data_IF_057861004658
#
_entry.id   IF_057861004658
#
_cell.length_a   1.000
_cell.length_b   1.000
_cell.length_c   1.000
_cell.angle_alpha   90.00
_cell.angle_beta   90.00
_cell.angle_gamma   90.00
#
_symmetry.space_group_name_H-M   'P 1'
#
loop_
_entity.id
_entity.type
_entity.pdbx_description
1 polymer ?
#
# COMPACT_ATOMS: atom_id res chain seq x y z
N UNK A 1 24.87 -5.95 -21.41
CA UNK A 1 24.77 -4.31 -21.16
C UNK A 1 25.90 -3.69 -20.57
N UNK A 2 26.47 -4.69 -19.33
CA UNK A 2 27.22 -3.97 -18.37
C UNK A 2 28.85 -4.81 -17.97
N UNK A 3 28.53 -5.63 -19.12
CA UNK A 3 29.87 -6.10 -19.71
C UNK A 3 31.21 -4.57 -19.99
N UNK A 4 30.41 -3.46 -20.83
CA UNK A 4 30.87 -2.80 -21.39
C UNK A 4 31.47 -1.69 -20.67
N UNK A 5 31.10 -1.32 -19.38
CA UNK A 5 31.92 -0.43 -18.38
C UNK A 5 33.35 -0.76 -18.24
N UNK A 6 33.53 -2.56 -18.21
CA UNK A 6 35.18 -2.48 -17.94
C UNK A 6 36.16 -2.37 -19.14
N UNK A 7 35.32 -2.03 -20.08
CA UNK A 7 36.02 -1.92 -21.57
C UNK A 7 36.57 -0.40 -21.48
N UNK A 8 35.47 0.29 -21.41
CA UNK A 8 35.61 1.72 -21.64
C UNK A 8 35.98 2.66 -19.96
N UNK A 9 36.47 1.63 -19.10
CA UNK A 9 37.11 2.63 -17.56
C UNK A 9 36.27 3.05 -16.99
N UNK A 10 35.31 2.54 -16.77
CA UNK A 10 34.31 3.18 -15.91
C UNK A 10 35.03 3.26 -14.26
N UNK A 11 34.90 4.47 -13.19
CA UNK A 11 35.98 4.08 -12.26
C UNK A 11 34.82 3.95 -11.02
N UNK A 12 33.72 4.63 -11.00
CA UNK A 12 32.80 4.80 -9.84
C UNK A 12 31.21 4.55 -10.00
N UNK A 13 30.94 4.46 -11.44
CA UNK A 13 29.72 3.73 -11.30
C UNK A 13 29.92 1.97 -12.44
N UNK A 14 30.70 1.37 -11.34
CA UNK A 14 30.77 0.13 -12.46
C UNK A 14 30.10 -0.85 -12.10
N UNK A 15 29.64 -1.97 -12.63
CA UNK A 15 28.98 -2.76 -12.85
C UNK A 15 28.54 -2.95 -11.62
N UNK A 16 29.29 -3.57 -10.62
CA UNK A 16 29.10 -4.09 -9.28
C UNK A 16 27.96 -2.49 -8.69
N UNK A 17 28.61 -1.83 -8.61
CA UNK A 17 27.87 -0.42 -7.37
C UNK A 17 26.86 -0.14 -8.38
N UNK A 18 26.27 -0.29 -9.40
CA UNK A 18 24.98 -0.06 -10.11
C UNK A 18 24.25 -1.47 -10.00
N UNK A 19 24.43 -2.44 -9.99
CA UNK A 19 24.09 -3.96 -8.91
C UNK A 19 23.45 -3.95 -8.16
N UNK A 20 24.42 -3.62 -7.12
CA UNK A 20 24.37 -3.57 -5.33
C UNK A 20 23.09 -2.44 -4.93
N UNK A 21 23.14 -1.27 -6.26
CA UNK A 21 21.72 -0.83 -6.02
C UNK A 21 20.67 -0.63 -6.33
N UNK A 22 20.78 -1.76 -7.83
CA UNK A 22 19.78 -1.97 -8.06
C UNK A 22 19.07 -3.51 -7.04
N UNK A 23 20.10 -4.36 -6.79
CA UNK A 23 19.32 -5.70 -5.86
C UNK A 23 18.87 -4.60 -4.62
N UNK A 24 19.05 -3.96 -3.88
CA UNK A 24 18.91 -3.05 -2.69
C UNK A 24 17.00 -2.32 -3.07
N UNK A 25 17.34 -2.20 -4.29
CA UNK A 25 15.42 -1.53 -4.79
C UNK A 25 14.67 -2.55 -5.01
N UNK A 26 14.88 -3.35 -6.05
CA UNK A 26 14.60 -4.48 -6.37
C UNK A 26 14.39 -5.82 -5.63
N UNK A 27 15.55 -6.43 -4.94
CA UNK A 27 15.74 -7.25 -4.75
C UNK A 27 16.92 -8.00 -5.30
N UNK A 28 16.84 -9.34 -5.15
CA UNK A 28 18.03 -10.30 -5.60
C UNK A 28 16.88 -12.03 -5.53
N UNK A 29 16.72 -12.55 -7.00
CA UNK A 29 16.18 -13.70 -7.01
C UNK A 29 17.09 -14.75 -6.39
N UNK A 30 16.17 -15.67 -6.05
CA UNK A 30 17.15 -17.00 -5.29
C UNK A 30 17.92 -17.76 -6.86
N UNK A 31 19.06 -17.84 -6.27
CA UNK A 31 20.19 -18.94 -7.40
C UNK A 31 21.02 -17.65 -8.12
N UNK A 32 20.74 -16.50 -7.76
CA UNK A 32 21.70 -15.65 -8.51
C UNK A 32 22.59 -15.10 -7.73
N UNK A 33 23.82 -15.33 -8.38
CA UNK A 33 25.30 -15.05 -7.99
C UNK A 33 25.51 -16.03 -6.64
N UNK A 34 25.15 -17.43 -6.37
CA UNK A 34 25.37 -18.01 -5.22
C UNK A 34 24.44 -17.64 -4.11
N UNK A 35 23.49 -17.12 -4.20
CA UNK A 35 22.63 -16.51 -3.16
C UNK A 35 21.28 -17.82 -2.99
N UNK A 36 21.16 -18.63 -2.04
CA UNK A 36 20.56 -19.75 -1.76
C UNK A 36 18.76 -19.26 -1.83
N UNK A 37 18.85 -18.19 -0.96
CA UNK A 37 17.10 -17.32 -1.31
C UNK A 37 16.87 -16.48 -1.87
N UNK A 38 15.74 -15.87 -1.98
CA UNK A 38 15.41 -14.47 -3.11
C UNK A 38 15.46 -13.43 -1.15
N UNK A 39 15.99 -12.26 -1.92
CA UNK A 39 16.57 -11.28 -1.21
C UNK A 39 15.47 -10.32 -1.54
N UNK A 40 14.61 -9.86 -0.74
CA UNK A 40 13.10 -8.37 -0.83
C UNK A 40 13.82 -7.07 -0.97
N UNK A 41 13.98 -6.74 -2.09
CA UNK A 41 14.50 -5.24 -1.88
C UNK A 41 13.19 -4.35 -1.13
N UNK A 42 13.84 -2.78 -1.09
CA UNK A 42 12.97 -2.09 -0.31
C UNK A 42 11.75 -1.67 -1.38
N UNK A 43 11.40 -1.96 -2.75
CA UNK A 43 9.93 -2.14 -2.85
C UNK A 43 8.98 -2.79 -2.42
N UNK A 44 9.65 -4.07 -2.45
CA UNK A 44 8.61 -5.59 -2.39
C UNK A 44 8.14 -5.34 -0.61
N UNK A 45 9.36 -4.68 0.11
CA UNK A 45 9.16 -4.71 1.49
C UNK A 45 8.24 -3.26 1.86
N UNK A 46 7.82 -2.55 1.51
CA UNK A 46 7.08 -1.44 1.19
C UNK A 46 5.44 -1.85 0.81
N UNK A 47 5.50 -2.92 -0.15
CA UNK A 47 4.66 -3.20 -0.30
C UNK A 47 3.55 -4.29 0.55
N UNK A 48 4.34 -5.13 1.21
CA UNK A 48 4.38 -6.28 2.01
C UNK A 48 3.97 -5.22 3.29
N UNK A 49 4.57 -4.48 3.66
CA UNK A 49 4.61 -3.20 4.77
C UNK A 49 2.75 -2.89 4.87
N UNK A 50 1.79 -2.40 3.43
CA UNK A 50 0.95 -1.66 2.64
C UNK A 50 -0.10 -2.72 3.56
N UNK A 51 -0.12 -3.70 3.16
CA UNK A 51 -0.40 -4.67 3.03
C UNK A 51 -0.71 -5.50 4.51
N UNK A 52 0.07 -5.68 5.43
CA UNK A 52 0.06 -5.20 6.55
C UNK A 52 -0.25 -4.51 7.85
N UNK A 53 -0.40 -3.67 7.29
CA UNK A 53 -1.13 -2.36 7.88
C UNK A 53 -2.79 -2.34 7.29
N UNK A 54 -3.16 -2.52 6.41
CA UNK A 54 -4.48 -2.81 5.75
C UNK A 54 -4.64 -4.24 6.69
N UNK A 55 -4.21 -5.77 6.41
CA UNK A 55 -4.38 -6.12 7.90
C UNK A 55 -4.93 -5.84 9.02
N UNK A 56 -3.95 -5.29 9.69
CA UNK A 56 -4.24 -4.61 11.47
C UNK A 56 -5.10 -3.62 11.02
N UNK A 57 -5.49 -3.10 10.77
CA UNK A 57 -6.13 -2.03 10.40
C UNK A 57 -7.65 -2.74 10.58
N UNK A 58 -7.88 -3.86 9.70
CA UNK A 58 -9.15 -4.41 9.50
C UNK A 58 -9.24 -5.14 11.13
N UNK A 59 -8.57 -5.91 11.58
CA UNK A 59 -8.21 -6.49 13.03
C UNK A 59 -8.74 -5.73 13.95
N UNK A 60 -8.45 -4.19 14.10
CA UNK A 60 -8.68 -3.65 14.82
C UNK A 60 -10.43 -3.56 14.72
N UNK A 61 -10.76 -2.75 13.43
CA UNK A 61 -12.60 -2.66 13.05
C UNK A 61 -12.93 -4.36 14.00
N UNK A 62 -12.11 -5.36 13.40
CA UNK A 62 -13.33 -6.75 13.94
C UNK A 62 -13.41 -6.77 15.62
N UNK A 63 -11.85 -6.60 15.85
CA UNK A 63 -11.77 -6.43 17.64
C UNK A 63 -12.64 -5.13 17.95
N UNK A 64 -13.05 -4.05 17.82
CA UNK A 64 -13.93 -3.23 17.95
C UNK A 64 -15.12 -3.64 17.99
N UNK A 65 -15.78 -4.18 16.78
CA UNK A 65 -17.11 -5.13 16.51
C UNK A 65 -17.70 -5.88 17.16
N UNK A 66 -16.87 -6.80 17.34
CA UNK A 66 -17.09 -7.25 18.86
C UNK A 66 -17.14 -7.32 19.93
N UNK A 67 -16.28 -6.26 20.21
CA UNK A 67 -16.61 -5.72 21.33
C UNK A 67 -17.69 -5.13 21.55
N UNK A 68 -18.54 -4.16 20.98
CA UNK A 68 -19.71 -3.51 20.37
C UNK A 68 -21.22 -4.65 20.47
N UNK A 69 -20.54 -5.77 20.10
CA UNK A 69 -21.59 -6.72 20.49
C UNK A 69 -21.43 -7.14 21.56
N UNK A 70 -20.58 -7.80 22.54
CA UNK A 70 -20.87 -7.88 23.46
C UNK A 70 -21.07 -6.89 24.44
N UNK A 71 -21.01 -5.24 24.51
CA UNK A 71 -21.65 -4.74 25.46
C UNK A 71 -22.96 -4.30 25.27
N UNK A 72 -23.63 -4.86 23.74
CA UNK A 72 -24.90 -4.74 23.65
C UNK A 72 -25.86 -5.70 24.49
N UNK A 73 -25.03 -6.52 23.88
CA UNK A 73 -25.63 -8.17 24.55
C UNK A 73 -25.73 -7.80 26.44
N UNK A 74 -24.81 -7.30 27.35
CA UNK A 74 -24.54 -6.67 28.27
C UNK A 74 -25.54 -5.47 28.87
N UNK A 75 -25.56 -4.50 27.75
CA UNK A 75 -26.51 -3.70 27.68
C UNK A 75 -28.16 -4.12 28.05
N UNK A 76 -28.51 -5.33 27.40
CA UNK A 76 -29.93 -5.65 27.05
C UNK A 76 -30.34 -6.41 28.32
N UNK A 77 -29.03 -7.13 28.93
CA UNK A 77 -29.04 -7.76 30.48
C UNK A 77 -29.08 -7.45 31.54
N UNK A 78 -28.28 -5.75 31.49
CA UNK A 78 -28.70 -4.64 32.53
C UNK A 78 -29.95 -3.86 32.45
N UNK A 79 -30.51 -3.78 31.14
CA UNK A 79 -32.04 -3.11 31.35
C UNK A 79 -33.12 -3.29 32.33
N UNK A 80 -33.09 -4.82 32.24
CA UNK A 80 -34.44 -5.07 33.54
C UNK A 80 -34.23 -4.94 35.00
N UNK A 81 -32.88 -4.68 34.81
CA UNK A 81 -31.79 -4.14 36.49
C UNK A 81 -31.97 -2.56 36.37
N UNK A 82 -31.82 -1.95 35.63
CA UNK A 82 -30.83 -0.44 36.14
C UNK A 82 -31.78 0.41 35.12
N UNK A 83 -33.31 -0.28 34.58
CA UNK A 83 -33.94 0.52 33.98
C UNK A 83 -33.81 0.57 32.30
N UNK A 84 -34.36 0.93 31.33
CA UNK A 84 -34.72 0.94 30.08
C UNK A 84 -34.10 2.04 29.44
N UNK A 85 -34.42 3.47 30.29
CA UNK A 85 -33.56 4.81 30.27
C UNK A 85 -32.44 4.71 30.63
N UNK A 86 -31.31 5.79 30.76
CA UNK A 86 -30.32 6.04 31.11
C UNK A 86 -30.95 7.27 32.95
N UNK A 87 -30.12 6.32 33.70
CA UNK A 87 -29.90 7.01 34.94
C UNK A 87 -28.87 7.04 35.61
N UNK A 88 -28.47 7.44 36.63
CA UNK A 88 -27.43 7.26 37.42
C UNK A 88 -26.78 5.95 37.88
N UNK A 89 -27.59 4.93 37.99
CA UNK A 89 -27.42 3.44 38.17
C UNK A 89 -26.04 3.22 37.03
N UNK A 90 -26.44 3.90 36.10
CA UNK A 90 -25.47 3.47 34.48
C UNK A 90 -24.38 3.87 34.43
N UNK A 91 -24.26 4.64 35.42
CA UNK A 91 -22.73 5.35 35.71
C UNK A 91 -21.56 4.39 36.34
N UNK A 92 -22.43 3.26 37.08
CA UNK A 92 -21.56 2.48 37.15
C UNK A 92 -21.36 1.60 36.45
N UNK A 93 -21.69 1.07 35.84
CA UNK A 93 -21.85 0.20 34.22
C UNK A 93 -21.07 0.44 33.25
N UNK A 94 -20.92 1.57 33.46
CA UNK A 94 -19.84 2.82 32.64
C UNK A 94 -20.33 3.58 31.46
N UNK A 95 -22.03 3.66 31.61
CA UNK A 95 -22.77 4.38 30.43
C UNK A 95 -22.79 5.88 30.96
N UNK A 96 -21.88 7.13 30.44
CA UNK A 96 -21.78 8.26 30.94
C UNK A 96 -22.92 9.54 29.93
N UNK A 97 -22.83 10.52 30.31
CA UNK A 97 -23.33 11.29 29.34
C UNK A 97 -25.18 11.18 29.04
N UNK A 98 -25.47 10.79 30.19
CA UNK A 98 -27.20 10.65 29.89
C UNK A 98 -27.56 9.59 28.48
N UNK A 99 -27.01 8.94 28.16
CA UNK A 99 -27.10 7.74 26.90
C UNK A 99 -26.54 6.86 27.33
N UNK A 100 -27.49 5.66 26.29
CA UNK A 100 -27.27 4.52 25.88
C UNK A 100 -26.38 3.96 25.14
N UNK A 101 -25.64 4.97 24.52
CA UNK A 101 -25.10 4.72 22.97
C UNK A 101 -23.99 3.85 23.35
N UNK A 102 -23.30 3.13 22.63
CA UNK A 102 -22.12 2.19 22.46
C UNK A 102 -21.19 3.69 21.48
N UNK A 103 -19.76 3.66 22.24
CA UNK A 103 -19.27 4.32 21.44
C UNK A 103 -18.01 3.20 20.06
N UNK A 104 -17.69 4.26 19.37
CA UNK A 104 -16.75 2.80 18.02
C UNK A 104 -16.04 2.28 18.34
N UNK A 105 -15.21 2.87 19.96
CA UNK A 105 -14.05 2.09 20.57
C UNK A 105 -14.80 1.23 21.56
N UNK A 106 -15.04 0.43 21.93
CA UNK A 106 -16.09 -0.07 23.29
C UNK A 106 -15.00 -0.12 24.47
N UNK A 107 -13.56 -0.35 24.05
CA UNK A 107 -12.26 -0.96 25.05
C UNK A 107 -12.61 -0.27 26.74
N UNK A 108 -12.90 0.63 26.92
CA UNK A 108 -13.44 1.95 27.76
C UNK A 108 -14.50 1.23 28.91
N UNK A 109 -15.06 1.27 27.98
CA UNK A 109 -16.97 0.39 28.45
C UNK A 109 -17.12 -0.51 28.73
N UNK A 110 -16.20 -1.60 28.04
CA UNK A 110 -15.64 -3.29 28.47
C UNK A 110 -15.21 -2.97 29.95
N UNK A 111 -14.00 -2.31 30.21
CA UNK A 111 -13.19 -2.01 31.30
C UNK A 111 -14.51 -1.65 31.81
N UNK A 112 -15.09 -0.78 31.98
CA UNK A 112 -16.00 -0.45 33.28
C UNK A 112 -17.04 -1.69 33.76
N UNK A 113 -17.78 -1.97 32.52
CA UNK A 113 -18.69 -3.26 32.42
C UNK A 113 -17.81 -4.74 33.29
N UNK A 114 -16.53 -5.12 32.94
CA UNK A 114 -15.76 -5.81 33.88
C UNK A 114 -15.81 -5.31 34.88
N UNK A 115 -15.37 -4.24 35.39
CA UNK A 115 -15.45 -3.74 36.86
C UNK A 115 -16.63 -3.45 37.69
N UNK A 116 -18.07 -3.37 36.99
CA UNK A 116 -18.93 -3.46 37.41
C UNK A 116 -19.63 -5.50 37.77
N UNK A 117 -19.57 -6.19 36.51
CA UNK A 117 -19.94 -7.09 36.60
C UNK A 117 -18.88 -7.91 37.77
N UNK A 118 -17.66 -7.81 38.29
CA UNK A 118 -17.12 -8.26 39.21
C UNK A 118 -17.52 -7.69 40.86
N UNK A 119 -18.10 -6.77 40.51
CA UNK A 119 -18.71 -6.26 41.97
C UNK A 119 -20.13 -6.83 41.69
N UNK A 120 -20.81 -7.47 40.84
CA UNK A 120 -22.34 -7.87 41.00
C UNK A 120 -22.24 -9.15 39.99
N UNK A 121 -21.86 -10.33 40.34
CA UNK A 121 -21.93 -11.56 39.84
C UNK A 121 -22.60 -12.40 39.51
N UNK A 122 -23.74 -11.51 40.30
CA UNK A 122 -25.68 -12.18 40.16
C UNK A 122 -26.10 -11.57 38.70
N UNK A 123 -25.29 -10.29 38.40
CA UNK A 123 -25.33 -9.44 36.99
C UNK A 123 -24.92 -10.44 35.76
N UNK A 124 -24.18 -11.09 35.63
CA UNK A 124 -23.76 -11.84 35.17
C UNK A 124 -24.59 -12.87 33.89
N UNK A 125 -24.30 -12.94 32.98
CA UNK A 125 -25.20 -14.41 32.23
C UNK A 125 -24.25 -15.36 30.97
N UNK A 126 -23.21 -15.96 32.40
CA UNK A 126 -22.27 -16.82 31.29
C UNK A 126 -22.76 -18.37 30.43
N UNK A 127 -23.91 -18.37 30.96
CA UNK A 127 -24.60 -19.28 29.76
C UNK A 127 -25.29 -19.04 28.51
N UNK A 128 -25.12 -17.63 28.28
CA UNK A 128 -26.22 -16.98 27.35
C UNK A 128 -25.78 -17.05 25.92
N UNK A 129 -26.34 -17.89 25.22
CA UNK A 129 -26.11 -17.71 23.40
C UNK A 129 -26.26 -16.66 23.07
N UNK A 130 -25.75 -15.87 22.20
CA UNK A 130 -24.00 -16.68 21.21
C UNK A 130 -22.70 -16.27 21.83
N UNK A 131 -23.17 -15.54 22.81
CA UNK A 131 -22.07 -15.09 23.93
C UNK A 131 -22.24 -14.70 25.05
N UNK A 132 -21.28 -15.57 26.22
CA UNK A 132 -21.36 -14.95 27.25
C UNK A 132 -21.09 -13.64 27.77
N UNK A 133 -21.86 -13.08 28.83
CA UNK A 133 -21.61 -11.84 29.38
C UNK A 133 -21.46 -11.78 30.60
N UNK A 134 -19.54 -12.05 30.61
CA UNK A 134 -19.26 -11.92 32.19
C UNK A 134 -18.00 -10.80 32.32
N UNK A 135 -17.51 -10.89 33.50
CA UNK A 135 -16.39 -9.82 34.09
C UNK A 135 -15.24 -10.49 32.79
N UNK A 136 -14.49 -11.57 32.99
CA UNK A 136 -13.50 -12.12 32.32
C UNK A 136 -13.92 -12.19 30.85
N UNK A 137 -14.85 -12.04 30.50
CA UNK A 137 -15.27 -11.79 28.87
C UNK A 137 -14.92 -10.46 28.15
N UNK A 138 -15.81 -9.62 29.29
CA UNK A 138 -15.27 -8.14 29.27
C UNK A 138 -14.23 -7.88 28.99
N UNK A 139 -13.25 -8.11 30.16
CA UNK A 139 -11.46 -8.13 30.27
C UNK A 139 -11.26 -8.53 28.75
N UNK A 140 -11.63 -9.86 28.23
CA UNK A 140 -10.66 -10.64 27.13
C UNK A 140 -10.98 -9.43 25.57
N UNK A 141 -12.12 -8.81 25.83
CA UNK A 141 -12.52 -8.00 24.41
C UNK A 141 -11.74 -6.53 24.57
N UNK A 142 -11.99 -6.77 25.58
CA UNK A 142 -11.09 -5.23 25.95
C UNK A 142 -9.39 -5.25 26.24
N UNK A 143 -9.04 -6.13 26.08
CA UNK A 143 -7.82 -6.63 25.76
C UNK A 143 -7.63 -6.94 24.37
N UNK A 144 -8.44 -7.85 23.85
CA UNK A 144 -8.43 -7.98 22.15
C UNK A 144 -8.50 -6.42 21.63
N UNK A 145 -8.75 -5.78 21.78
CA UNK A 145 -9.25 -4.07 21.37
C UNK A 145 -7.62 -3.41 21.19
N UNK A 146 -6.99 -3.46 22.93
CA UNK A 146 -6.12 -3.14 23.14
C UNK A 146 -4.60 -3.65 22.40
N UNK A 147 -4.48 -4.63 21.88
CA UNK A 147 -3.42 -5.23 21.32
C UNK A 147 -4.17 -5.03 19.88
N UNK A 148 -5.21 -5.36 19.38
CA UNK A 148 -5.24 -4.54 17.98
C UNK A 148 -5.31 -3.48 17.91
N UNK A 149 -5.40 -2.71 18.50
CA UNK A 149 -4.71 -1.36 18.77
C UNK A 149 -3.20 -1.10 18.19
N UNK A 150 -2.69 -1.53 19.42
CA UNK A 150 -1.36 -1.77 19.41
C UNK A 150 -0.23 -2.25 18.29
N UNK A 151 -0.87 -3.88 17.57
CA UNK A 151 -0.51 -3.85 16.19
C UNK A 151 -0.75 -2.83 14.87
N UNK A 152 -2.04 -2.23 14.81
CA UNK A 152 -2.37 -0.92 13.87
C UNK A 152 -2.03 0.20 14.52
N UNK A 153 -1.40 0.43 15.19
CA UNK A 153 -0.17 1.80 15.72
C UNK A 153 0.99 1.42 14.83
N UNK A 154 1.95 -0.24 15.45
CA UNK A 154 2.95 -0.88 15.21
C UNK A 154 2.97 -0.89 13.49
N UNK A 155 1.99 -1.17 13.09
CA UNK A 155 1.95 -1.48 11.52
C UNK A 155 1.85 0.17 10.64
N UNK A 156 1.21 1.42 11.53
CA UNK A 156 1.49 2.05 10.30
C UNK A 156 3.11 3.10 10.88
N UNK A 157 3.78 2.64 12.02
CA UNK A 157 4.83 3.26 12.08
C UNK A 157 5.75 2.32 11.16
N UNK A 158 5.96 0.92 11.08
CA UNK A 158 6.69 -0.20 9.97
C UNK A 158 6.21 0.49 8.33
N UNK A 159 5.23 0.55 7.85
CA UNK A 159 4.45 0.84 6.54
C UNK A 159 5.39 2.66 6.27
N UNK A 160 5.57 3.35 7.77
CA UNK A 160 5.78 4.60 7.30
C UNK A 160 7.66 4.74 7.28
N UNK A 161 8.23 3.78 7.60
CA UNK A 161 9.65 3.54 7.90
C UNK A 161 9.89 2.89 6.16
N UNK A 162 9.08 1.17 5.93
CA UNK A 162 9.34 1.06 4.61
C UNK A 162 8.78 1.96 3.47
N UNK A 163 8.53 3.12 3.17
CA UNK A 163 8.47 4.27 2.47
C UNK A 163 9.68 4.87 2.51
N UNK A 164 10.11 5.74 3.93
CA UNK A 164 11.21 6.06 3.59
C UNK A 164 12.24 5.09 3.01
N UNK A 165 12.60 4.30 3.65
CA UNK A 165 13.44 3.30 3.16
C UNK A 165 13.55 3.15 1.15
N UNK A 166 12.19 3.03 0.20
CA UNK A 166 12.19 2.78 -0.86
C UNK A 166 12.07 4.31 -1.70
N UNK A 167 12.01 5.24 -0.69
CA UNK A 167 11.86 6.98 -1.22
C UNK A 167 13.26 7.60 -1.45
N UNK A 168 13.83 6.45 -0.09
CA UNK A 168 15.76 6.83 -0.22
C UNK A 168 16.71 6.18 -1.03
N UNK A 169 15.95 4.36 -1.38
CA UNK A 169 16.56 3.73 -2.04
C UNK A 169 16.40 4.24 -4.01
N UNK A 170 15.23 4.99 -4.40
CA UNK A 170 15.13 5.58 -5.58
C UNK A 170 15.80 6.64 -5.28
N UNK A 171 15.94 7.36 -4.74
CA UNK A 171 17.33 8.84 -4.86
C UNK A 171 18.18 8.34 -5.10
N UNK A 172 18.85 6.90 -4.33
CA UNK A 172 20.19 6.54 -4.61
C UNK A 172 19.99 6.06 -5.50
N UNK A 173 19.67 5.14 -6.31
CA UNK A 173 19.25 5.21 -7.79
C UNK A 173 19.52 6.39 -8.67
N UNK A 174 18.76 7.23 -8.67
CA UNK A 174 18.87 8.09 -9.52
C UNK A 174 20.04 9.02 -9.71
N UNK A 175 20.30 8.72 -8.25
CA UNK A 175 21.78 9.59 -8.29
C UNK A 175 23.20 8.68 -8.83
N UNK A 176 22.77 6.71 -8.96
CA UNK A 176 23.42 6.60 -9.54
C UNK A 176 23.65 6.69 -10.97
N UNK A 177 22.52 6.50 -11.32
CA UNK A 177 21.99 6.82 -13.38
C UNK A 177 22.68 8.13 -13.46
N UNK A 178 22.26 9.58 -12.64
CA UNK A 178 23.03 10.41 -12.94
C UNK A 178 24.30 10.57 -13.11
N UNK A 179 25.27 10.05 -12.09
CA UNK A 179 26.59 9.65 -11.84
C UNK A 179 27.53 9.20 -12.79
N UNK A 180 26.45 7.87 -13.08
CA UNK A 180 26.67 6.84 -14.61
C UNK A 180 27.07 8.02 -16.13
N UNK A 181 25.92 8.87 -16.33
CA UNK A 181 25.43 9.80 -16.83
C UNK A 181 27.09 10.65 -17.18
N UNK A 182 27.10 11.16 -15.68
CA UNK A 182 28.43 12.02 -16.11
C UNK A 182 29.59 11.75 -16.31
N UNK A 183 30.14 10.11 -15.67
CA UNK A 183 31.29 9.84 -16.52
C UNK A 183 31.49 9.07 -17.66
N UNK A 184 30.29 8.86 -18.25
CA UNK A 184 29.95 8.37 -19.68
C UNK A 184 30.22 10.07 -20.65
N UNK A 185 29.70 11.02 -19.82
CA UNK A 185 30.04 12.10 -20.54
C UNK A 185 31.11 12.60 -21.04
N UNK A 186 31.91 12.12 -19.80
CA UNK A 186 33.75 11.91 -20.24
C UNK A 186 34.47 11.07 -20.27
N UNK A 187 34.03 10.24 -20.93
CA UNK A 187 34.45 8.84 -21.29
C UNK A 187 33.92 8.56 -22.98
N UNK A 188 32.90 9.03 -23.21
CA UNK A 188 32.45 8.67 -24.87
C UNK A 188 32.55 10.46 -25.49
N UNK A 189 32.58 9.98 -26.61
CA UNK A 189 31.82 10.94 -27.60
C UNK A 189 30.57 10.96 -27.92
N UNK A 190 30.15 12.21 -27.83
CA UNK A 190 28.65 12.43 -27.91
C UNK A 190 27.91 11.36 -29.35
N UNK A 191 28.84 11.22 -30.22
CA UNK A 191 27.89 10.44 -31.24
C UNK A 191 28.26 9.07 -30.93
N UNK A 192 28.78 8.58 -29.97
CA UNK A 192 29.35 7.19 -29.58
C UNK A 192 28.00 6.28 -29.44
N UNK A 193 28.12 5.33 -30.27
CA UNK A 193 26.78 3.70 -30.40
C UNK A 193 27.02 3.53 -28.49
N UNK A 194 27.80 3.64 -27.90
CA UNK A 194 27.87 2.97 -26.66
C UNK A 194 26.77 3.38 -25.67
N UNK A 195 26.15 5.24 -26.33
CA UNK A 195 25.37 5.78 -25.20
C UNK A 195 24.24 4.74 -25.23
N UNK A 196 23.64 4.18 -26.03
CA UNK A 196 22.81 2.81 -26.34
C UNK A 196 22.71 1.88 -25.54
N UNK A 197 23.98 1.26 -25.86
CA UNK A 197 24.28 0.12 -24.90
C UNK A 197 23.99 0.06 -23.23
N UNK A 198 24.78 1.34 -22.71
CA UNK A 198 23.98 1.79 -21.39
C UNK A 198 22.75 2.38 -21.23
N UNK A 199 21.62 2.47 -22.09
CA UNK A 199 20.39 2.58 -21.78
C UNK A 199 20.00 4.23 -21.79
N UNK A 200 21.15 4.79 -22.79
CA UNK A 200 20.58 6.22 -22.41
C UNK A 200 20.97 6.74 -24.08
N UNK A 201 20.10 7.63 -24.29
CA UNK A 201 20.07 8.88 -25.84
C UNK A 201 21.24 9.49 -25.60
N UNK A 202 22.03 9.51 -26.71
CA UNK A 202 23.07 10.75 -27.15
C UNK A 202 22.80 12.07 -26.83
N UNK A 203 23.89 12.63 -26.50
CA UNK A 203 23.56 13.62 -26.23
C UNK A 203 23.15 14.35 -26.94
N UNK A 204 22.49 15.73 -27.35
CA UNK A 204 22.18 16.48 -28.73
C UNK A 204 20.96 15.31 -29.37
N UNK A 205 20.86 14.40 -29.30
CA UNK A 205 19.60 13.70 -29.67
C UNK A 205 18.31 14.28 -29.18
N UNK A 206 17.74 14.76 -30.11
CA UNK A 206 16.08 15.57 -30.16
C UNK A 206 15.55 15.07 -28.99
N UNK A 207 14.81 15.33 -28.10
CA UNK A 207 13.46 15.44 -27.08
C UNK A 207 12.48 15.02 -27.89
N UNK A 208 11.80 15.29 -29.12
CA UNK A 208 10.90 15.15 -29.77
C UNK A 208 11.05 13.52 -29.96
N UNK A 209 9.35 12.76 -29.52
CA UNK A 209 9.12 11.51 -29.47
C UNK A 209 9.08 11.20 -31.45
N UNK A 210 9.30 10.06 -32.08
CA UNK A 210 9.49 9.52 -32.97
C UNK A 210 8.38 9.46 -33.34
N UNK A 211 8.31 9.23 -35.05
CA UNK A 211 6.86 8.96 -35.85
C UNK A 211 6.54 8.09 -35.19
N UNK A 212 4.84 7.55 -35.48
CA UNK A 212 4.48 6.08 -34.75
C UNK A 212 4.63 5.59 -36.01
N UNK A 213 4.96 4.34 -35.78
CA UNK A 213 5.46 3.49 -37.10
C UNK A 213 4.17 2.40 -37.16
N UNK A 214 3.87 1.59 -38.33
CA UNK A 214 3.18 0.42 -38.70
C UNK A 214 1.43 0.67 -38.11
N UNK A 215 1.06 1.84 -38.11
CA UNK A 215 -0.43 2.28 -38.25
C UNK A 215 -1.21 1.41 -38.74
N UNK A 216 -2.22 0.36 -37.88
CA UNK A 216 -3.26 0.16 -39.08
C UNK A 216 -4.46 0.29 -37.94
N UNK A 217 -5.62 0.38 -38.63
CA UNK A 217 -6.67 0.92 -38.60
C UNK A 217 -7.79 -0.15 -39.07
N UNK A 218 -8.40 -1.05 -38.65
CA UNK A 218 -9.43 -2.04 -38.60
C UNK A 218 -10.77 -1.71 -38.25
N UNK A 219 -11.75 -1.67 -39.26
CA UNK A 219 -13.29 -1.51 -38.96
C UNK A 219 -13.75 -3.18 -38.11
N UNK A 220 -14.58 -2.99 -37.29
CA UNK A 220 -15.11 -3.35 -36.39
C UNK A 220 -16.14 -4.86 -37.18
N UNK A 221 -17.12 -4.93 -37.16
CA UNK A 221 -18.19 -5.02 -38.10
C UNK A 221 -19.04 -3.75 -39.19
N UNK A 222 -19.35 -4.51 -40.08
CA UNK A 222 -20.01 -3.74 -41.17
C UNK A 222 -21.30 -2.86 -40.43
N UNK A 223 -21.15 -1.21 -40.68
CA UNK A 223 -22.44 -1.02 -39.95
C UNK A 223 -22.18 -0.05 -38.43
N UNK A 224 -21.01 -0.78 -37.77
CA UNK A 224 -20.41 -0.30 -36.51
C UNK A 224 -19.58 0.81 -36.69
N UNK A 225 -19.76 1.76 -36.00
CA UNK A 225 -19.17 3.12 -35.66
C UNK A 225 -17.62 2.81 -35.26
N UNK A 226 -17.04 1.09 -34.78
CA UNK A 226 -16.03 1.56 -34.05
C UNK A 226 -14.85 1.22 -34.58
N UNK A 227 -13.81 1.88 -35.28
CA UNK A 227 -13.14 1.50 -35.05
C UNK A 227 -11.23 1.09 -34.46
N UNK A 228 -10.83 0.22 -34.66
CA UNK A 228 -9.68 -0.37 -33.59
C UNK A 228 -8.47 0.34 -34.61
N UNK A 229 -7.99 1.10 -33.89
CA UNK A 229 -6.29 1.60 -34.72
C UNK A 229 -5.29 0.81 -33.16
N UNK A 230 -4.21 0.68 -34.48
CA UNK A 230 -3.39 -0.38 -33.80
C UNK A 230 -1.84 0.05 -34.37
N UNK A 231 -0.86 0.54 -33.76
CA UNK A 231 0.60 1.14 -34.22
C UNK A 231 2.01 0.46 -33.03
N UNK A 232 2.65 0.29 -33.59
CA UNK A 232 4.35 0.47 -32.62
C UNK A 232 4.28 1.51 -31.64
N UNK A 233 4.98 1.43 -30.33
CA UNK A 233 5.43 2.40 -29.90
C UNK A 233 6.33 3.00 -30.16
N UNK A 234 5.79 4.41 -29.99
CA UNK A 234 7.23 5.48 -30.99
C UNK A 234 8.10 6.00 -29.76
N UNK A 235 8.97 5.79 -29.92
CA UNK A 235 10.26 6.09 -28.91
C UNK A 235 10.07 7.49 -28.63
N UNK A 236 10.31 7.63 -27.01
CA UNK A 236 10.14 8.46 -26.31
C UNK A 236 8.82 9.08 -26.50
N UNK A 237 7.78 8.51 -26.94
CA UNK A 237 6.37 8.93 -26.91
C UNK A 237 5.77 8.80 -25.39
N UNK A 238 5.31 9.49 -24.51
CA UNK A 238 5.17 9.56 -23.11
C UNK A 238 3.49 9.57 -22.78
N UNK A 239 2.80 9.66 -24.26
CA UNK A 239 1.42 9.71 -24.74
C UNK A 239 1.22 9.90 -25.71
N UNK A 240 0.23 9.29 -26.50
CA UNK A 240 -0.57 9.88 -27.71
C UNK A 240 -1.71 9.74 -27.80
N UNK A 241 -2.02 11.10 -28.75
CA UNK A 241 -3.17 12.25 -29.15
C UNK A 241 -4.00 10.81 -29.84
N UNK A 242 -4.90 10.58 -30.31
CA UNK A 242 -5.87 10.35 -31.02
C UNK A 242 -6.61 11.08 -32.16
N UNK A 243 -6.64 12.18 -33.08
CA UNK A 243 -7.69 12.75 -33.72
C UNK A 243 -8.49 12.16 -34.71
N UNK A 244 -9.72 11.84 -34.82
CA UNK A 244 -10.21 11.54 -35.58
C UNK A 244 -11.30 12.79 -36.35
N UNK A 245 -10.97 12.85 -37.58
CA UNK A 245 -11.89 14.09 -38.15
C UNK A 245 -12.81 13.48 -39.17
N UNK A 246 -13.94 14.17 -39.56
CA UNK A 246 -14.74 13.55 -40.10
C UNK A 246 -14.57 13.76 -41.67
N UNK A 247 -14.33 13.04 -42.87
CA UNK A 247 -14.37 13.14 -44.19
C UNK A 247 -15.60 14.53 -44.58
N UNK A 248 -16.55 14.11 -43.83
CA UNK A 248 -17.94 14.86 -44.87
C UNK A 248 -18.03 16.27 -44.57
N UNK A 249 -17.50 16.55 -43.18
CA UNK A 249 -17.60 18.14 -42.70
C UNK A 249 -16.19 18.49 -41.63
N UNK A 250 -15.25 17.79 -41.88
CA UNK A 250 -14.11 18.26 -41.17
C UNK A 250 -13.86 18.56 -39.77
N UNK A 251 -14.92 18.07 -39.01
CA UNK A 251 -15.32 17.89 -37.56
C UNK A 251 -14.16 16.94 -37.25
N UNK A 252 -13.41 17.45 -36.25
CA UNK A 252 -12.69 16.81 -35.26
C UNK A 252 -12.79 16.60 -34.13
N UNK A 253 -12.74 14.97 -33.12
CA UNK A 253 -12.91 14.36 -32.14
C UNK A 253 -11.64 14.21 -31.40
N UNK A 254 -11.04 14.54 -30.60
CA UNK A 254 -9.96 14.44 -30.17
C UNK A 254 -9.87 13.54 -28.42
#
# INVERSE_FOLDING_TARGET
EIAHGAAIGLKQNTETAIRADLDALVGKPAGLDGNPAAVSGVKALWNEAKTNKSSKTAGLRTACSNGRALATIALSILKPRLGNQWNAQWQAAGFSGGSLALPANPRTLLQQLRAYFAKNPSHEAPTLAPLAVTAAACEAAAQAIGDAQEASNQSNMDSGQAKTNYENGLAAGRARLSGLRAELEQLLGDDDPLWYAFGFDKPGDPDTPEAVENLTLTASAAGSRIVFADWDDARRAGSYRVTVTNAGDGAKIT
#
